data_IF_818777130541
#
_entry.id   IF_818777130541
#
_cell.length_a   1.000
_cell.length_b   1.000
_cell.length_c   1.000
_cell.angle_alpha   90.00
_cell.angle_beta   90.00
_cell.angle_gamma   90.00
#
_symmetry.space_group_name_H-M   'P 1'
#
loop_
_entity.id
_entity.type
_entity.pdbx_description
1 polymer ?
#
# COMPACT_ATOMS: atom_id res chain seq x y z
N UNK A 1 15.25 -6.92 9.21
CA UNK A 1 14.37 -6.56 8.49
C UNK A 1 12.27 -7.38 8.94
N UNK A 2 12.61 -7.55 10.19
CA UNK A 2 11.57 -8.53 10.40
C UNK A 2 9.69 -7.96 10.44
N UNK A 3 9.21 -7.82 8.96
CA UNK A 3 7.83 -7.41 8.50
C UNK A 3 7.03 -8.81 9.16
N UNK A 4 7.75 -8.59 10.63
CA UNK A 4 6.49 -9.25 11.14
C UNK A 4 5.84 -8.11 12.47
N UNK A 5 5.14 -7.82 11.67
CA UNK A 5 4.30 -6.21 11.80
C UNK A 5 2.70 -7.17 12.41
N UNK A 6 2.62 -7.43 13.45
CA UNK A 6 1.83 -8.66 14.16
C UNK A 6 0.44 -7.56 13.94
N UNK A 7 0.06 -7.21 12.89
CA UNK A 7 -1.37 -6.70 12.17
C UNK A 7 -2.15 -7.31 13.58
N UNK A 8 -3.43 -6.65 13.50
CA UNK A 8 -4.91 -6.76 14.32
C UNK A 8 -5.64 -6.37 13.74
N UNK A 9 -6.99 -6.95 13.50
CA UNK A 9 -8.12 -6.79 13.12
C UNK A 9 -8.18 -5.27 13.62
N UNK A 10 -8.73 -4.55 12.79
CA UNK A 10 -9.06 -2.77 13.36
C UNK A 10 -8.23 -2.32 13.24
N UNK A 11 -6.53 -2.43 12.89
CA UNK A 11 -5.65 -1.69 12.54
C UNK A 11 -5.87 -0.72 11.29
N UNK A 12 -5.29 0.21 11.38
CA UNK A 12 -5.65 1.27 10.06
C UNK A 12 -4.21 1.05 9.40
N UNK A 13 -4.00 1.02 8.11
CA UNK A 13 -2.60 0.96 7.86
C UNK A 13 -2.68 1.55 6.54
N UNK A 14 -1.24 2.18 5.99
CA UNK A 14 -1.26 3.01 4.49
C UNK A 14 -0.59 1.88 3.44
N UNK A 15 -1.58 1.48 2.37
CA UNK A 15 -0.74 1.00 1.50
C UNK A 15 -0.59 1.75 -0.15
N UNK A 16 0.03 1.31 -0.68
CA UNK A 16 0.85 1.78 -1.99
C UNK A 16 -0.02 0.52 -3.20
N UNK A 17 -1.31 1.57 -3.49
CA UNK A 17 -2.20 0.95 -4.13
C UNK A 17 -1.69 1.49 -5.94
N UNK A 18 -1.79 0.73 -6.81
CA UNK A 18 -1.91 0.69 -8.58
C UNK A 18 -2.69 0.43 -8.26
N UNK A 19 -4.16 1.27 -9.33
CA UNK A 19 -4.84 1.08 -10.08
C UNK A 19 -5.11 0.11 -11.25
N UNK A 20 -5.54 -0.79 -11.70
CA UNK A 20 -5.32 -1.56 -12.27
C UNK A 20 -6.20 -1.20 -13.52
N UNK A 21 -6.95 -0.47 -13.84
CA UNK A 21 -7.66 0.08 -14.84
C UNK A 21 -6.71 1.42 -15.23
N UNK A 22 -5.34 1.56 -14.64
CA UNK A 22 -4.55 3.06 -15.12
C UNK A 22 -3.03 2.08 -14.91
N UNK A 23 -2.24 1.39 -15.60
CA UNK A 23 -1.26 0.92 -15.36
C UNK A 23 -0.10 1.97 -14.69
N UNK A 24 -0.10 3.46 -15.30
CA UNK A 24 0.97 4.19 -14.48
C UNK A 24 0.64 5.17 -13.36
N UNK A 25 -0.83 5.22 -12.80
CA UNK A 25 -1.55 5.59 -11.70
C UNK A 25 -1.07 4.31 -10.57
N UNK A 26 -0.47 5.12 -9.56
CA UNK A 26 -0.40 4.66 -7.91
C UNK A 26 -0.53 5.23 -6.83
N UNK A 27 -1.22 5.21 -5.86
CA UNK A 27 -1.72 6.12 -4.79
C UNK A 27 -1.46 5.77 -3.32
N UNK A 28 -0.94 6.32 -2.77
CA UNK A 28 -1.40 6.17 -0.94
C UNK A 28 -2.47 6.15 -0.96
N UNK A 29 -3.26 4.99 -0.06
CA UNK A 29 -4.56 4.45 0.38
C UNK A 29 -4.85 4.04 1.81
N UNK A 30 -5.19 4.42 2.66
CA UNK A 30 -5.86 4.37 3.91
C UNK A 30 -6.16 2.66 3.61
N UNK A 31 -6.21 1.79 4.29
CA UNK A 31 -6.88 0.61 4.53
C UNK A 31 -7.03 0.05 6.12
N UNK A 32 -8.02 -0.48 5.99
CA UNK A 32 -7.79 -1.07 7.45
C UNK A 32 -7.70 -2.68 7.45
N UNK A 33 -6.95 -3.30 8.66
CA UNK A 33 -7.09 -4.58 8.79
C UNK A 33 -8.24 -5.13 9.16
N UNK A 34 -8.61 -6.58 8.63
CA UNK A 34 -10.24 -7.28 8.80
C UNK A 34 -9.48 -8.47 8.89
N UNK A 35 -10.14 -9.30 10.10
CA UNK A 35 -10.33 -10.81 9.07
C UNK A 35 -10.62 -10.74 8.12
N UNK A 36 -10.45 -11.84 7.82
CA UNK A 36 -10.75 -12.35 5.86
C UNK A 36 -11.55 -13.25 6.39
N UNK A 37 -13.20 -12.87 5.48
CA UNK A 37 -14.43 -13.22 5.64
C UNK A 37 -14.26 -15.29 4.67
N UNK A 38 -13.60 -14.88 3.52
CA UNK A 38 -13.31 -16.16 2.85
C UNK A 38 -12.08 -17.39 3.43
N UNK A 39 -11.10 -16.57 4.39
CA UNK A 39 -10.26 -17.83 5.06
C UNK A 39 -10.60 -17.55 6.28
N UNK A 40 -10.93 -18.97 7.57
CA UNK A 40 -11.14 -18.36 8.84
C UNK A 40 -9.88 -18.15 9.43
N UNK A 41 -9.52 -17.01 10.77
CA UNK A 41 -7.99 -17.25 11.04
C UNK A 41 -7.05 -16.45 10.52
N UNK A 42 -7.17 -15.69 9.36
CA UNK A 42 -6.27 -15.08 8.45
C UNK A 42 -7.00 -13.64 8.51
N UNK A 43 -5.58 -12.66 7.69
CA UNK A 43 -6.26 -11.25 7.99
C UNK A 43 -6.07 -10.97 6.90
N UNK A 44 -6.98 -9.82 6.19
CA UNK A 44 -7.04 -8.73 5.08
C UNK A 44 -7.02 -8.00 5.22
N UNK A 45 -6.80 -7.14 3.99
CA UNK A 45 -7.12 -5.59 3.98
C UNK A 45 -8.08 -5.36 3.51
N UNK A 46 -8.94 -4.33 4.07
CA UNK A 46 -10.50 -3.81 3.40
C UNK A 46 -9.88 -2.58 3.07
N UNK A 47 -10.24 -2.21 1.15
CA UNK A 47 -9.59 -1.23 0.54
C UNK A 47 -10.53 -1.17 -0.37
N UNK A 48 -11.09 -0.03 -1.10
CA UNK A 48 -12.18 0.01 -1.58
C UNK A 48 -13.10 -1.02 -1.83
N UNK A 49 -14.10 -1.14 -0.82
CA UNK A 49 -15.51 -2.15 -0.40
C UNK A 49 -14.59 -3.43 -0.72
N UNK A 50 -13.30 -4.13 -1.25
CA UNK A 50 -12.75 -5.85 -0.99
C UNK A 50 -11.87 -5.68 -0.25
N UNK A 51 -11.86 -6.99 -0.27
CA UNK A 51 -10.68 -7.48 0.84
C UNK A 51 -9.31 -8.09 -0.18
N UNK A 52 -8.11 -7.32 0.12
CA UNK A 52 -7.13 -8.12 0.01
C UNK A 52 -6.55 -9.11 0.73
N UNK A 53 -5.58 -9.71 0.45
CA UNK A 53 -4.85 -10.92 1.43
C UNK A 53 -3.88 -9.96 1.97
N UNK A 54 -3.43 -10.34 3.24
CA UNK A 54 -1.85 -9.55 3.99
C UNK A 54 -1.05 -10.63 3.00
N UNK A 55 -0.35 -10.33 2.18
CA UNK A 55 0.48 -11.13 1.95
C UNK A 55 1.76 -9.66 1.39
N UNK A 56 3.02 -10.21 1.14
CA UNK A 56 4.49 -10.11 0.76
C UNK A 56 4.03 -9.16 -0.37
N UNK A 57 3.52 -9.07 -1.27
CA UNK A 57 3.37 -8.38 -2.24
C UNK A 57 2.76 -7.06 -1.86
N UNK A 58 1.79 -6.96 -1.22
CA UNK A 58 1.79 -5.60 -0.58
C UNK A 58 2.33 -4.77 0.06
N UNK A 59 2.63 -3.73 -0.31
CA UNK A 59 3.93 -2.66 0.71
C UNK A 59 2.38 -1.85 1.70
N UNK A 60 2.92 -2.73 3.11
CA UNK A 60 1.82 -1.76 4.29
C UNK A 60 3.03 -0.88 4.97
N UNK A 61 2.15 0.23 5.18
CA UNK A 61 2.94 1.45 6.04
C UNK A 61 2.18 1.40 7.38
N UNK A 62 2.79 1.93 8.67
CA UNK A 62 2.35 2.21 9.74
C UNK A 62 1.67 3.63 9.75
N UNK A 63 1.57 4.51 8.63
CA UNK A 63 1.61 5.97 8.59
C UNK A 63 1.41 6.51 7.24
N UNK A 64 0.62 7.46 6.99
CA UNK A 64 0.70 8.15 5.72
C UNK A 64 2.11 8.70 5.17
N UNK A 65 2.82 9.06 5.86
CA UNK A 65 4.37 10.14 5.42
C UNK A 65 5.27 8.88 5.17
N UNK A 66 5.05 8.05 5.91
CA UNK A 66 6.12 6.43 5.34
C UNK A 66 6.24 6.24 3.89
N UNK A 67 4.43 5.75 3.76
CA UNK A 67 3.54 5.35 2.69
C UNK A 67 4.08 6.44 1.24
N UNK A 68 3.72 7.94 1.54
CA UNK A 68 3.85 8.88 0.67
C UNK A 68 5.25 9.05 0.23
N UNK A 69 6.20 9.01 1.18
CA UNK A 69 7.84 8.71 1.02
C UNK A 69 8.29 7.91 0.07
N UNK A 70 7.83 6.22 0.55
CA UNK A 70 8.04 5.37 -0.30
C UNK A 70 7.25 5.37 -1.78
N UNK A 71 5.60 5.92 -1.72
CA UNK A 71 5.45 6.08 -2.91
C UNK A 71 6.66 7.02 -3.90
N UNK A 72 6.97 8.12 -3.59
CA UNK A 72 7.95 9.31 -3.87
C UNK A 72 8.92 8.26 -4.66
N UNK A 73 10.18 7.50 -3.42
CA UNK A 73 11.07 6.97 -3.97
C UNK A 73 11.02 5.83 -5.05
N UNK A 74 10.02 5.20 -5.24
CA UNK A 74 9.23 4.34 -6.11
C UNK A 74 8.96 4.55 -7.17
N UNK A 75 8.38 6.00 -7.53
CA UNK A 75 7.89 6.41 -8.90
C UNK A 75 7.85 7.99 -9.13
N UNK A 76 8.24 9.17 -7.47
CA UNK A 76 8.71 10.14 -7.83
C UNK A 76 9.69 10.44 -8.71
N UNK A 77 11.14 9.29 -9.00
CA UNK A 77 12.22 9.37 -9.81
C UNK A 77 11.79 9.37 -11.21
N UNK A 78 10.53 9.69 -11.91
CA UNK A 78 10.29 9.25 -13.30
C UNK A 78 9.76 10.60 -13.83
N UNK A 79 9.56 11.65 -12.68
CA UNK A 79 8.96 13.17 -13.22
C UNK A 79 10.89 14.14 -13.19
N UNK A 80 11.95 13.93 -12.95
CA UNK A 80 12.88 15.25 -12.85
C UNK A 80 14.15 14.72 -13.83
N UNK A 81 14.03 14.03 -15.24
CA UNK A 81 14.94 14.39 -16.21
C UNK A 81 14.54 15.03 -17.71
N UNK A 82 14.05 16.18 -17.39
CA UNK A 82 13.54 17.05 -18.49
C UNK A 82 13.86 18.92 -17.81
N UNK A 83 15.14 18.84 -16.94
CA UNK A 83 15.78 19.83 -16.89
C UNK A 83 16.81 20.04 -16.85
N UNK A 84 17.67 19.35 -17.61
CA UNK A 84 18.90 19.35 -17.98
C UNK A 84 18.79 20.34 -19.84
N UNK A 85 18.04 21.23 -20.26
CA UNK A 85 17.98 22.22 -21.13
C UNK A 85 18.91 23.35 -20.91
N UNK A 86 20.16 24.03 -20.92
CA UNK A 86 21.15 24.61 -21.45
C UNK A 86 20.74 26.05 -21.01
#
# INVERSE_FOLDING_TARGET
>A
MDLQQNYKAGDIVYVVYRNPHTYDVANVQEAAVVNNPEQPGELALFLYETYFPLDENIAIYASEGEAERAYYDAFGGGVESEGELW
#
